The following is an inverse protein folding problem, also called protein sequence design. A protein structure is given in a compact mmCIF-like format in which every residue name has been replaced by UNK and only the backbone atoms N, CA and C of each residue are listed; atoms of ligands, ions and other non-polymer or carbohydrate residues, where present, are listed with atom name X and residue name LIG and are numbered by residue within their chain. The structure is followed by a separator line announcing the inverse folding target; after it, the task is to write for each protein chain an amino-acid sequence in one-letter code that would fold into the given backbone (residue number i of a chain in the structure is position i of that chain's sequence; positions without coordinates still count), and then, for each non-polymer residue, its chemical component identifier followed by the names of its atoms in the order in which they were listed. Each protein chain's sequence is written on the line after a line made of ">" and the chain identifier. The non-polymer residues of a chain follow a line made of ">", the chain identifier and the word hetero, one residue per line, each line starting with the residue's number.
data_IF_914884309000
#
_entry.id   IF_914884309000
#
_cell.length_a   1.000
_cell.length_b   1.000
_cell.length_c   1.000
_cell.angle_alpha   90.00
_cell.angle_beta   90.00
_cell.angle_gamma   90.00
#
_symmetry.space_group_name_H-M   'P 1'
#
loop_
_entity.id
_entity.type
_entity.pdbx_description
1 polymer ?
#
# COMPACT_ATOMS: atom_id res chain seq x y z
N UNK A 1 18.55 -16.69 5.83
CA UNK A 1 19.08 -17.77 6.40
C UNK A 1 19.81 -18.40 5.42
N UNK A 2 20.95 -18.42 5.38
CA UNK A 2 22.05 -18.97 4.38
C UNK A 2 22.49 -19.61 3.35
N UNK A 3 23.22 -18.88 2.39
CA UNK A 3 23.06 -20.16 1.26
C UNK A 3 24.68 -20.69 1.98
N UNK A 4 24.45 -21.73 2.32
CA UNK A 4 25.62 -22.48 3.49
C UNK A 4 26.47 -24.12 2.46
N UNK A 5 25.98 -23.77 1.35
CA UNK A 5 25.90 -25.43 0.44
C UNK A 5 27.46 -24.92 -0.21
N UNK A 6 27.87 -26.67 -0.54
CA UNK A 6 29.23 -26.51 -1.79
C UNK A 6 29.54 -24.95 -2.74
N UNK A 7 30.22 -24.85 -3.26
CA UNK A 7 30.86 -23.81 -3.96
C UNK A 7 29.75 -24.29 -5.16
N UNK A 8 28.98 -23.50 -5.52
CA UNK A 8 28.44 -23.20 -7.29
C UNK A 8 29.33 -23.56 -8.44
N UNK A 9 29.14 -24.82 -9.15
CA UNK A 9 29.49 -25.40 -10.15
C UNK A 9 28.77 -25.99 -10.97
N UNK A 10 27.57 -25.09 -11.19
CA UNK A 10 26.61 -25.29 -12.51
C UNK A 10 26.65 -26.65 -12.45
N UNK A 11 26.82 -27.88 -11.89
CA UNK A 11 26.57 -29.18 -12.27
C UNK A 11 24.35 -29.02 -12.57
N UNK A 12 23.76 -30.07 -13.09
CA UNK A 12 22.30 -30.60 -12.24
C UNK A 12 22.45 -31.48 -11.06
N UNK A 13 21.99 -30.49 -10.78
CA UNK A 13 21.81 -31.50 -8.90
C UNK A 13 20.02 -31.35 -8.64
N UNK A 14 19.64 -32.44 -7.97
CA UNK A 14 18.31 -32.77 -7.54
C UNK A 14 17.87 -31.55 -6.38
N UNK A 15 16.84 -31.00 -6.70
CA UNK A 15 15.97 -29.84 -5.96
C UNK A 15 14.76 -29.97 -5.33
N UNK A 16 14.40 -29.52 -3.74
CA UNK A 16 13.13 -29.56 -3.73
C UNK A 16 12.63 -31.27 -2.86
N UNK A 17 11.44 -31.33 -3.08
CA UNK A 17 10.76 -32.84 -2.50
C UNK A 17 10.94 -33.70 -3.96
N UNK A 18 10.60 -35.36 -3.76
CA UNK A 18 10.24 -35.62 -4.82
C UNK A 18 8.67 -36.27 -4.61
N UNK A 19 7.68 -35.52 -5.55
CA UNK A 19 6.44 -36.26 -5.94
C UNK A 19 6.23 -36.86 -7.06
N UNK A 20 5.19 -37.40 -6.76
CA UNK A 20 4.90 -38.80 -7.21
C UNK A 20 6.01 -39.46 -8.08
N UNK A 21 7.05 -39.76 -7.16
CA UNK A 21 8.15 -40.57 -7.98
C UNK A 21 9.25 -39.80 -8.86
N UNK A 22 8.84 -38.79 -9.01
CA UNK A 22 9.72 -37.96 -10.07
C UNK A 22 10.45 -36.30 -8.94
N UNK A 23 11.22 -36.26 -9.03
CA UNK A 23 12.31 -34.92 -8.34
C UNK A 23 12.76 -33.64 -9.51
N UNK A 24 12.77 -32.48 -9.27
CA UNK A 24 13.42 -31.19 -9.95
C UNK A 24 14.66 -31.49 -9.84
N UNK A 25 15.21 -31.24 -10.91
CA UNK A 25 16.75 -30.77 -11.15
C UNK A 25 17.07 -29.73 -11.58
N UNK A 26 18.09 -28.54 -11.27
CA UNK A 26 18.20 -27.14 -11.67
C UNK A 26 19.88 -27.58 -11.48
N UNK A 27 20.55 -26.79 -12.20
CA UNK A 27 22.14 -26.22 -11.87
C UNK A 27 21.82 -25.49 -11.07
N UNK A 28 23.22 -26.27 -9.85
CA UNK A 28 23.45 -25.47 -9.11
C UNK A 28 24.46 -24.53 -9.22
N UNK A 29 24.27 -23.31 -9.51
CA UNK A 29 24.34 -21.99 -9.86
C UNK A 29 23.68 -20.81 -9.04
N UNK A 30 24.33 -19.57 -9.23
CA UNK A 30 23.79 -18.68 -8.19
C UNK A 30 22.91 -18.26 -9.21
N UNK A 31 21.64 -17.33 -8.77
CA UNK A 31 20.43 -16.67 -9.56
C UNK A 31 20.32 -15.23 -9.36
N UNK A 32 21.33 -14.16 -9.62
CA UNK A 32 21.23 -12.62 -9.88
C UNK A 32 19.94 -12.83 -9.46
N UNK A 33 19.79 -11.63 -8.96
CA UNK A 33 18.32 -10.97 -8.81
C UNK A 33 17.27 -11.42 -8.40
N UNK A 34 17.28 -13.13 -7.82
CA UNK A 34 16.26 -13.64 -7.56
C UNK A 34 15.35 -13.04 -6.35
N UNK A 35 15.59 -12.20 -5.52
CA UNK A 35 15.18 -11.62 -4.35
C UNK A 35 14.67 -10.61 -5.35
N UNK A 36 15.21 -9.46 -6.27
CA UNK A 36 14.54 -8.49 -6.70
C UNK A 36 13.26 -8.32 -7.63
N UNK A 37 13.47 -9.90 -7.93
CA UNK A 37 12.24 -10.36 -9.32
C UNK A 37 11.16 -11.00 -8.41
N UNK A 38 11.18 -10.86 -7.18
CA UNK A 38 10.23 -11.54 -6.40
C UNK A 38 9.12 -10.47 -6.00
N UNK A 39 9.89 -8.75 -6.24
CA UNK A 39 8.89 -7.50 -5.65
C UNK A 39 8.28 -7.25 -7.12
N UNK A 40 6.64 -6.59 -7.19
CA UNK A 40 6.94 -6.00 -8.57
C UNK A 40 6.67 -4.24 -8.05
N UNK A 41 6.39 -3.52 -8.84
CA UNK A 41 6.54 -2.23 -9.18
C UNK A 41 5.40 -1.35 -8.40
N UNK A 42 5.04 -0.63 -7.11
CA UNK A 42 4.01 -0.20 -6.22
C UNK A 42 3.22 0.68 -7.24
N UNK A 43 2.00 0.84 -6.87
CA UNK A 43 1.17 1.92 -7.23
C UNK A 43 0.15 2.80 -6.43
N UNK A 44 0.37 3.72 -6.62
CA UNK A 44 -0.44 4.57 -5.87
C UNK A 44 -1.64 5.66 -7.11
N UNK A 45 -2.82 5.47 -7.11
CA UNK A 45 -3.63 6.32 -7.40
C UNK A 45 -4.57 7.31 -6.29
N UNK A 46 -4.59 8.73 -6.32
CA UNK A 46 -4.47 9.51 -5.66
C UNK A 46 -5.69 10.44 -6.42
N UNK A 47 -7.27 10.40 -6.04
CA UNK A 47 -8.37 11.39 -6.39
C UNK A 47 -8.54 12.00 -5.44
N UNK A 48 -8.82 13.66 -6.17
CA UNK A 48 -8.65 14.82 -4.81
C UNK A 48 -9.84 15.60 -5.99
N UNK A 49 -11.03 15.80 -5.17
CA UNK A 49 -12.15 17.03 -6.03
C UNK A 49 -12.51 18.00 -4.74
N UNK A 50 -12.74 18.90 -5.00
CA UNK A 50 -13.19 20.16 -4.05
C UNK A 50 -13.62 21.39 -4.57
N UNK A 51 -14.55 21.94 -3.84
CA UNK A 51 -15.71 22.79 -4.33
C UNK A 51 -15.42 23.90 -2.76
N UNK A 52 -15.22 24.97 -3.56
CA UNK A 52 -14.95 26.38 -2.43
C UNK A 52 -16.26 27.19 -2.91
N UNK A 53 -16.69 28.08 -2.12
CA UNK A 53 -17.28 28.88 -2.55
C UNK A 53 -18.21 29.81 -1.28
N UNK A 54 -18.34 31.24 -1.28
CA UNK A 54 -19.16 32.01 -0.12
C UNK A 54 -19.17 33.61 -0.60
N UNK A 55 -19.17 34.56 0.51
CA UNK A 55 -19.42 35.36 0.30
C UNK A 55 -18.98 36.48 0.92
N UNK A 56 -18.98 37.68 1.48
CA UNK A 56 -18.31 39.11 2.55
C UNK A 56 -18.30 38.31 3.76
N UNK A 57 -19.65 37.74 4.32
CA UNK A 57 -19.71 36.93 5.73
C UNK A 57 -19.65 35.47 5.82
N UNK A 58 -19.86 34.44 4.53
CA UNK A 58 -20.08 33.40 4.38
C UNK A 58 -18.87 32.79 3.56
N UNK A 59 -17.60 31.41 4.54
CA UNK A 59 -17.26 30.31 3.55
C UNK A 59 -17.84 29.43 3.84
N UNK A 60 -17.78 28.73 3.10
CA UNK A 60 -17.75 27.07 2.93
C UNK A 60 -16.97 26.62 2.13
N UNK A 61 -16.51 25.35 2.09
CA UNK A 61 -15.38 24.41 1.67
C UNK A 61 -15.70 22.97 1.86
N UNK A 62 -16.18 22.33 0.68
CA UNK A 62 -16.50 20.55 0.47
C UNK A 62 -15.20 19.95 0.20
N UNK A 63 -14.48 19.07 0.57
CA UNK A 63 -13.65 18.20 -0.57
C UNK A 63 -13.74 16.76 -0.34
N UNK A 64 -14.00 15.96 -1.31
CA UNK A 64 -13.57 14.58 -1.14
C UNK A 64 -12.19 14.31 -1.87
N UNK A 65 -11.88 12.77 -1.40
CA UNK A 65 -10.27 12.61 -1.38
C UNK A 65 -10.54 11.03 -1.27
N UNK A 66 -10.24 9.95 -2.01
CA UNK A 66 -9.78 9.03 -2.81
C UNK A 66 -8.59 8.40 -2.76
N UNK A 67 -8.06 7.55 -2.41
CA UNK A 67 -6.73 7.02 -2.42
C UNK A 67 -6.50 5.92 -2.44
N UNK A 68 -6.02 5.33 -3.61
CA UNK A 68 -5.70 3.56 -3.54
C UNK A 68 -4.33 3.23 -3.64
N UNK A 69 -3.46 2.83 -3.11
CA UNK A 69 -2.73 2.09 -2.79
C UNK A 69 -2.42 0.75 -3.59
N UNK A 70 -1.64 0.12 -4.04
CA UNK A 70 -1.10 -1.16 -4.20
C UNK A 70 0.71 -1.28 -4.02
N UNK A 71 1.05 -2.05 -3.14
CA UNK A 71 2.36 -1.88 -2.91
C UNK A 71 3.68 -3.06 -3.89
N UNK A 72 4.34 -3.71 -2.91
CA UNK A 72 5.56 -4.38 -4.14
C UNK A 72 5.49 -5.67 -3.99
N UNK A 73 4.95 -6.16 -2.68
CA UNK A 73 4.79 -7.44 -2.69
C UNK A 73 3.50 -7.63 -4.14
N UNK A 74 3.55 -9.30 -4.51
CA UNK A 74 3.03 -9.96 -5.92
C UNK A 74 1.53 -9.82 -4.91
N UNK A 75 0.25 -9.28 -5.89
CA UNK A 75 -0.79 -9.64 -5.58
C UNK A 75 -1.19 -8.71 -4.13
N UNK A 76 -2.57 -8.24 -4.16
CA UNK A 76 -3.07 -7.67 -3.11
C UNK A 76 -3.24 -7.23 -1.78
N UNK A 77 -1.86 -8.05 -1.63
CA UNK A 77 -1.60 -8.38 -0.23
C UNK A 77 -0.99 -7.08 1.14
N UNK A 78 -0.33 -6.51 0.62
CA UNK A 78 -0.26 -4.66 0.79
C UNK A 78 -0.69 -4.05 0.31
N UNK A 79 -2.33 -3.85 0.18
CA UNK A 79 -3.12 -2.89 -0.56
C UNK A 79 -3.84 -2.18 1.01
N UNK A 80 -3.86 -0.57 0.25
CA UNK A 80 -4.54 0.70 1.23
C UNK A 80 -5.56 1.30 0.49
N UNK A 81 -6.36 1.68 0.59
CA UNK A 81 -7.52 2.32 0.08
C UNK A 81 -8.13 2.94 1.52
N UNK A 82 -8.32 4.30 1.24
CA UNK A 82 -8.67 6.00 2.05
C UNK A 82 -9.52 6.31 1.16
N UNK A 83 -11.20 6.74 1.83
CA UNK A 83 -11.97 7.80 1.18
C UNK A 83 -11.78 8.77 2.42
N UNK A 84 -12.25 9.82 2.11
CA UNK A 84 -11.78 11.09 2.98
C UNK A 84 -12.94 12.07 2.60
N UNK A 85 -13.75 12.50 3.67
CA UNK A 85 -15.05 13.65 3.12
C UNK A 85 -14.77 14.93 4.20
N UNK A 86 -14.61 16.19 4.15
CA UNK A 86 -13.89 17.09 4.77
C UNK A 86 -15.00 18.33 4.43
N UNK A 87 -15.84 19.05 5.25
CA UNK A 87 -16.56 20.00 4.95
C UNK A 87 -15.92 21.14 6.22
N UNK A 88 -15.78 21.95 5.46
CA UNK A 88 -15.54 23.76 6.52
C UNK A 88 -16.53 24.68 6.42
N UNK A 89 -17.22 25.19 7.23
CA UNK A 89 -18.02 26.21 6.69
C UNK A 89 -17.62 27.57 7.83
N UNK A 90 -17.80 28.46 7.68
CA UNK A 90 -17.27 29.74 8.78
C UNK A 90 -18.25 30.96 8.24
N UNK A 91 -19.26 31.61 9.44
CA UNK A 91 -20.25 32.72 9.38
C UNK A 91 -19.42 33.86 10.38
N UNK A 92 -19.95 34.96 9.44
CA UNK A 92 -19.28 35.75 10.62
C UNK A 92 -20.40 36.86 10.18
N UNK A 93 -20.69 37.59 11.60
CA UNK A 93 -21.98 38.82 12.06
C UNK A 93 -21.42 39.91 12.37
N UNK A 94 -21.48 41.17 12.18
CA UNK A 94 -21.07 42.23 13.09
C UNK A 94 -19.87 42.28 14.28
N UNK A 95 -20.60 41.50 15.16
CA UNK A 95 -19.78 41.25 16.86
C UNK A 95 -19.27 39.82 17.13
N UNK A 96 -19.54 38.17 15.63
CA UNK A 96 -19.65 37.50 16.19
C UNK A 96 -19.04 36.61 15.28
N UNK A 97 -18.06 35.40 15.57
CA UNK A 97 -17.91 34.64 14.14
C UNK A 97 -18.06 33.10 14.56
N UNK A 98 -18.90 32.20 14.09
CA UNK A 98 -18.96 31.06 13.98
C UNK A 98 -18.24 30.31 13.02
N UNK A 99 -17.85 29.31 13.51
CA UNK A 99 -16.74 28.04 12.20
C UNK A 99 -16.99 26.57 12.60
N UNK A 100 -17.77 25.88 11.59
CA UNK A 100 -17.12 24.41 11.90
C UNK A 100 -16.81 23.62 10.57
N UNK A 101 -15.81 22.44 11.55
CA UNK A 101 -14.96 21.74 10.32
C UNK A 101 -15.34 20.33 10.90
N UNK A 102 -15.83 19.55 10.16
CA UNK A 102 -16.30 18.46 10.21
C UNK A 102 -14.98 17.14 9.08
N UNK A 103 -14.82 16.22 9.50
CA UNK A 103 -13.82 15.27 8.37
C UNK A 103 -14.00 13.59 8.89
N UNK A 104 -14.25 13.27 7.92
CA UNK A 104 -14.65 11.91 8.20
C UNK A 104 -14.03 10.93 6.99
N UNK A 105 -13.16 10.15 7.54
CA UNK A 105 -12.07 9.05 6.65
C UNK A 105 -13.13 7.60 7.06
N UNK A 106 -12.84 6.88 6.23
CA UNK A 106 -12.74 5.16 6.34
C UNK A 106 -11.34 4.51 5.70
N UNK A 107 -11.10 3.61 6.03
CA UNK A 107 -9.83 2.98 5.13
C UNK A 107 -10.35 1.70 5.33
N UNK A 108 -9.25 0.50 4.22
CA UNK A 108 -9.50 -0.60 4.88
C UNK A 108 -8.23 -0.86 4.23
N UNK A 109 -7.37 -1.49 4.95
CA UNK A 109 -5.97 -2.09 5.08
C UNK A 109 -5.61 -3.69 4.99
N UNK A 110 -4.19 -4.28 3.80
CA UNK A 110 -4.13 -5.25 3.83
C UNK A 110 -2.79 -5.11 4.04
N UNK A 111 -1.96 -6.12 4.68
CA UNK A 111 -1.12 -6.19 5.10
C UNK A 111 -0.33 -7.27 5.55
N UNK A 112 1.06 -7.51 4.71
CA UNK A 112 2.02 -8.81 4.38
C UNK A 112 2.36 -9.05 5.81
N UNK A 113 1.57 -9.80 6.65
CA UNK A 113 2.22 -10.21 7.80
C UNK A 113 3.69 -10.57 8.21
N UNK A 114 4.37 -9.21 9.05
CA UNK A 114 5.47 -9.46 8.73
C UNK A 114 6.15 -9.99 9.68
N UNK A 115 5.76 -10.85 10.30
CA UNK A 115 6.00 -11.61 11.94
C UNK A 115 6.46 -11.04 13.06
N UNK A 116 6.91 -9.83 12.68
CA UNK A 116 6.96 -9.09 14.09
C UNK A 116 5.44 -8.45 14.31
N UNK A 117 4.73 -8.58 15.64
CA UNK A 117 3.37 -7.54 15.34
C UNK A 117 3.28 -6.75 15.17
N UNK A 118 2.43 -5.92 14.12
CA UNK A 118 1.72 -4.55 14.33
C UNK A 118 1.36 -4.62 15.79
N UNK A 119 1.80 -3.78 16.93
CA UNK A 119 1.52 -2.89 17.57
C UNK A 119 0.40 -2.62 17.26
N UNK A 120 -1.23 -3.14 17.53
CA UNK A 120 -2.14 -2.00 17.51
C UNK A 120 -2.85 -1.82 18.95
#
# INVERSE_FOLDING_TARGET
>A
NGNWGPRYDGQMRPWGNVVDNSQQVAPFSYIEDRINDFFEYGLNYKNSISAYGGNANTDYFLSFTQNSVDGIYPEDVDSYDRYTISTKASHKTEKLKVSTSINFSTEKTNAVPMGQGSSA
#
